data_IF_235167632782
#
_entry.id   IF_235167632782
#
_cell.length_a   1.000
_cell.length_b   1.000
_cell.length_c   1.000
_cell.angle_alpha   90.00
_cell.angle_beta   90.00
_cell.angle_gamma   90.00
#
_symmetry.space_group_name_H-M   'P 1'
#
loop_
_entity.id
_entity.type
_entity.pdbx_description
1 polymer ?
#
# COMPACT_ATOMS: atom_id res chain seq x y z
N UNK A 1 3.55 7.63 8.60
CA UNK A 1 2.59 7.51 7.85
C UNK A 1 3.80 7.00 6.57
N UNK A 2 3.86 6.66 5.36
CA UNK A 2 4.70 6.76 4.28
C UNK A 2 3.57 6.70 3.06
N UNK A 3 3.62 7.62 2.24
CA UNK A 3 2.80 7.61 0.95
C UNK A 3 3.71 8.33 -0.38
N UNK A 4 3.90 7.36 -1.29
CA UNK A 4 4.58 7.43 -2.36
C UNK A 4 3.91 7.37 -3.82
N UNK A 5 3.95 8.39 -5.06
CA UNK A 5 3.73 7.53 -5.80
C UNK A 5 4.70 8.29 -7.02
N UNK A 6 5.03 6.99 -7.89
CA UNK A 6 6.21 7.03 -8.38
C UNK A 6 6.28 6.92 -10.27
N UNK A 7 6.53 7.40 -10.88
CA UNK A 7 6.29 7.18 -12.20
C UNK A 7 7.23 6.04 -12.41
N UNK A 8 6.84 5.33 -13.93
CA UNK A 8 7.62 4.28 -14.16
C UNK A 8 9.29 3.85 -14.42
N UNK A 9 9.81 5.42 -14.36
CA UNK A 9 11.37 5.34 -13.77
C UNK A 9 11.71 5.45 -12.47
N UNK A 10 10.66 5.54 -11.76
CA UNK A 10 10.57 6.04 -10.09
C UNK A 10 10.99 7.59 -10.09
N UNK A 11 10.59 8.38 -10.89
CA UNK A 11 10.35 9.68 -10.46
C UNK A 11 9.33 9.62 -9.24
N UNK A 12 9.56 10.61 -8.39
CA UNK A 12 8.42 10.41 -7.33
C UNK A 12 7.65 11.82 -7.41
N UNK A 13 5.92 11.41 -8.07
CA UNK A 13 5.47 13.22 -8.26
C UNK A 13 4.81 13.02 -6.57
N UNK A 14 4.42 12.17 -5.25
CA UNK A 14 4.32 12.16 -3.84
C UNK A 14 5.84 11.13 -3.50
N UNK A 15 5.74 12.43 -2.51
CA UNK A 15 7.00 11.59 -1.59
C UNK A 15 7.11 12.08 0.02
N UNK A 16 6.23 11.42 0.76
CA UNK A 16 5.55 12.02 2.28
C UNK A 16 6.29 10.89 2.89
N UNK A 17 6.68 10.79 4.29
CA UNK A 17 7.26 9.90 5.15
C UNK A 17 7.05 11.11 6.59
N UNK A 18 6.18 10.83 7.22
CA UNK A 18 5.93 11.25 8.06
C UNK A 18 5.45 10.93 9.94
N UNK A 19 5.74 11.13 10.66
CA UNK A 19 5.89 10.30 11.96
C UNK A 19 5.25 11.11 12.82
N UNK A 20 3.50 10.36 13.45
CA UNK A 20 3.00 11.22 13.87
C UNK A 20 2.88 10.49 16.04
N UNK A 21 3.05 11.46 16.40
CA UNK A 21 2.88 11.23 18.22
C UNK A 21 1.49 10.94 18.46
N UNK A 22 1.62 10.21 19.86
CA UNK A 22 0.42 10.17 20.23
C UNK A 22 -0.27 11.25 21.12
N UNK A 23 0.89 11.84 21.43
CA UNK A 23 0.12 13.80 21.80
C UNK A 23 -0.04 15.04 20.68
N UNK A 24 -0.19 14.23 19.44
CA UNK A 24 -0.56 14.70 18.24
C UNK A 24 0.74 15.58 17.26
N UNK A 25 1.71 15.27 18.03
CA UNK A 25 2.96 15.71 17.48
C UNK A 25 3.14 15.07 16.16
N UNK A 26 3.67 16.13 15.55
CA UNK A 26 3.77 15.82 13.92
C UNK A 26 5.82 16.35 13.39
N UNK A 27 5.82 14.87 12.91
CA UNK A 27 7.91 14.98 12.39
C UNK A 27 7.37 14.84 11.21
N UNK A 28 8.21 15.36 10.13
CA UNK A 28 8.53 15.30 8.74
C UNK A 28 10.05 14.47 8.86
N UNK A 29 9.96 13.28 8.79
CA UNK A 29 10.64 12.47 8.28
C UNK A 29 11.74 12.79 7.44
N UNK A 30 12.77 12.42 6.86
CA UNK A 30 13.46 11.87 5.82
C UNK A 30 13.06 11.31 4.20
N UNK A 31 13.51 11.86 3.19
CA UNK A 31 12.96 11.07 2.02
C UNK A 31 13.20 9.71 2.08
N UNK A 32 12.01 8.21 2.24
CA UNK A 32 12.16 7.33 2.54
C UNK A 32 12.96 6.28 1.40
N UNK A 33 13.62 5.44 1.36
CA UNK A 33 13.97 4.62 0.57
C UNK A 33 13.35 3.60 1.06
N UNK A 34 12.52 2.91 0.15
CA UNK A 34 11.16 1.74 0.03
C UNK A 34 11.68 0.54 -1.18
N UNK A 35 11.58 -0.65 -0.33
CA UNK A 35 12.11 -1.89 -1.10
C UNK A 35 10.68 -2.54 -0.71
N UNK A 36 9.84 -2.89 -1.64
CA UNK A 36 9.10 -3.98 -1.66
C UNK A 36 9.76 -5.52 -2.07
N UNK A 37 9.26 -6.19 -1.11
CA UNK A 37 9.04 -7.40 -1.09
C UNK A 37 7.75 -8.19 -1.95
N UNK A 38 8.00 -9.00 -2.90
CA UNK A 38 7.10 -9.92 -3.43
C UNK A 38 6.71 -11.32 -3.24
N UNK A 39 5.83 -11.73 -3.48
CA UNK A 39 5.70 -13.17 -4.11
C UNK A 39 6.08 -13.62 -5.32
N UNK A 40 7.03 -14.50 -5.33
CA UNK A 40 7.85 -14.99 -6.51
C UNK A 40 6.66 -15.53 -7.65
N UNK A 41 7.39 -15.12 -9.04
CA UNK A 41 6.15 -14.96 -9.79
C UNK A 41 5.12 -14.44 -10.18
N UNK A 42 4.92 -13.02 -9.19
CA UNK A 42 3.63 -12.70 -8.90
C UNK A 42 4.09 -11.06 -8.85
N UNK A 43 3.08 -9.90 -8.78
CA UNK A 43 3.28 -8.56 -8.20
C UNK A 43 2.40 -8.64 -7.35
N UNK A 44 2.16 -9.36 -6.52
CA UNK A 44 1.72 -9.71 -4.80
C UNK A 44 2.62 -8.71 -3.81
N UNK A 45 2.41 -7.86 -3.48
CA UNK A 45 3.55 -7.82 -2.51
C UNK A 45 3.25 -9.02 -1.09
N UNK A 46 4.28 -9.29 -0.68
CA UNK A 46 4.50 -9.78 1.00
C UNK A 46 4.89 -8.72 2.18
N UNK A 47 5.71 -7.54 1.45
CA UNK A 47 5.93 -6.88 2.79
C UNK A 47 6.78 -5.70 2.14
N UNK A 48 7.48 -4.86 3.05
CA UNK A 48 8.31 -3.64 2.44
C UNK A 48 9.33 -3.61 3.66
N UNK A 49 10.45 -3.21 2.92
CA UNK A 49 11.87 -2.44 3.85
C UNK A 49 11.68 -1.16 3.67
N UNK A 50 11.14 -0.36 4.81
CA UNK A 50 11.38 1.36 4.74
C UNK A 50 12.58 1.88 5.27
N UNK A 51 13.49 2.73 4.96
CA UNK A 51 14.84 3.40 5.55
C UNK A 51 14.19 4.60 5.53
N UNK A 52 14.81 5.56 6.53
CA UNK A 52 14.17 7.02 6.45
C UNK A 52 15.12 7.64 7.47
N UNK A 53 15.20 8.70 7.66
CA UNK A 53 15.78 9.37 9.07
C UNK A 53 14.70 10.51 9.68
N UNK A 54 15.20 10.63 10.98
CA UNK A 54 14.14 11.29 11.98
C UNK A 54 14.91 12.69 11.52
N UNK A 55 14.37 13.70 12.34
CA UNK A 55 14.94 15.17 12.06
C UNK A 55 16.09 15.80 12.63
N UNK A 56 16.77 14.51 13.38
CA UNK A 56 17.95 15.09 13.74
C UNK A 56 19.06 14.19 12.53
N UNK A 57 18.51 13.93 11.47
CA UNK A 57 19.24 13.06 10.40
C UNK A 57 19.22 11.52 11.19
N UNK A 58 19.26 10.90 12.34
CA UNK A 58 19.20 9.65 12.67
C UNK A 58 18.56 8.38 11.81
N UNK A 59 19.42 7.22 11.75
CA UNK A 59 18.74 6.34 10.96
C UNK A 59 17.34 5.99 11.58
N UNK A 60 16.18 5.70 10.98
CA UNK A 60 14.85 4.89 10.98
C UNK A 60 14.77 3.92 9.99
N UNK A 61 14.26 2.52 10.60
CA UNK A 61 13.95 1.04 9.53
C UNK A 61 12.80 1.13 9.83
N UNK A 62 11.87 0.60 9.07
CA UNK A 62 11.08 -0.42 9.33
C UNK A 62 10.90 -1.09 8.25
N UNK A 63 10.55 -2.55 9.01
CA UNK A 63 10.34 -3.97 8.41
C UNK A 63 8.64 -4.04 8.33
N UNK A 64 7.94 -4.37 7.43
CA UNK A 64 6.58 -4.47 6.93
C UNK A 64 6.26 -5.81 6.30
N UNK A 65 5.50 -6.30 7.15
CA UNK A 65 5.13 -7.49 6.63
C UNK A 65 3.69 -7.81 6.54
N UNK A 66 3.38 -8.30 5.60
CA UNK A 66 1.97 -8.49 5.08
C UNK A 66 0.97 -9.50 5.53
N UNK A 67 0.24 -9.41 6.03
CA UNK A 67 -0.30 -11.00 7.04
C UNK A 67 -1.65 -10.80 6.60
N UNK A 68 -3.00 -9.91 6.54
CA UNK A 68 -4.14 -10.33 5.29
C UNK A 68 -4.18 -9.56 4.50
N UNK A 69 -4.86 -9.57 3.55
CA UNK A 69 -5.32 -9.19 2.12
C UNK A 69 -6.78 -8.64 2.68
N UNK A 70 -7.11 -7.57 2.15
CA UNK A 70 -8.38 -7.01 2.21
C UNK A 70 -9.22 -6.11 0.96
N UNK A 71 -9.71 -7.43 0.30
CA UNK A 71 -10.22 -6.57 -1.33
C UNK A 71 -11.10 -5.45 -1.16
N UNK A 72 -10.62 -3.93 -1.84
CA UNK A 72 -11.61 -3.04 -1.64
C UNK A 72 -11.84 -3.11 -3.26
N UNK A 73 -13.41 -2.50 -3.51
CA UNK A 73 -13.91 -2.68 -4.70
C UNK A 73 -13.86 -3.79 -4.92
N UNK A 74 -14.39 -5.13 -4.68
CA UNK A 74 -14.73 -6.28 -5.19
C UNK A 74 -16.16 -6.11 -6.21
N UNK A 75 -15.69 -6.10 -7.61
CA UNK A 75 -16.36 -5.68 -8.42
C UNK A 75 -16.40 -5.01 -9.65
N UNK A 76 -14.99 -4.46 -9.76
CA UNK A 76 -14.77 -3.82 -10.82
C UNK A 76 -13.55 -2.53 -10.67
N UNK A 77 -13.01 -2.57 -9.60
CA UNK A 77 -11.83 -1.56 -9.74
C UNK A 77 -12.42 -0.03 -9.62
N UNK A 78 -11.99 0.83 -9.59
CA UNK A 78 -12.48 2.31 -9.52
C UNK A 78 -13.20 2.91 -10.76
N UNK A 79 -14.27 1.98 -11.31
CA UNK A 79 -14.71 2.16 -12.33
C UNK A 79 -15.97 1.19 -13.05
N UNK A 80 -15.68 0.24 -12.35
CA UNK A 80 -16.45 -1.44 -13.04
C UNK A 80 -18.13 -1.81 -12.21
N UNK A 81 -17.97 -1.15 -11.45
CA UNK A 81 -19.72 -0.70 -10.03
C UNK A 81 -20.36 0.27 -11.37
N UNK A 82 -21.61 -0.32 -11.64
CA UNK A 82 -22.47 0.62 -12.15
C UNK A 82 -23.03 1.48 -11.34
N UNK A 83 -23.62 1.23 -9.86
CA UNK A 83 -24.16 1.83 -8.50
C UNK A 83 -22.95 2.84 -8.26
N UNK A 84 -21.57 2.46 -8.15
CA UNK A 84 -20.71 3.26 -7.13
C UNK A 84 -19.58 3.82 -8.42
N UNK A 85 -19.35 5.40 -8.09
CA UNK A 85 -18.55 6.38 -8.96
C UNK A 85 -17.41 6.52 -8.66
N UNK A 86 -16.40 6.15 -8.56
CA UNK A 86 -14.86 6.93 -6.96
C UNK A 86 -15.41 8.74 -8.34
N UNK A 87 -15.28 9.24 -7.00
CA UNK A 87 -15.51 10.60 -6.79
C UNK A 87 -16.67 10.76 -7.33
N UNK A 88 -18.00 10.57 -7.26
CA UNK A 88 -18.79 11.20 -7.47
C UNK A 88 -19.82 11.49 -6.06
N UNK A 89 -20.17 12.23 -5.62
CA UNK A 89 -20.88 12.74 -4.26
C UNK A 89 -22.29 12.34 -4.42
N UNK A 90 -22.59 11.35 -3.75
CA UNK A 90 -24.16 11.09 -3.94
C UNK A 90 -25.07 11.71 -2.52
N UNK A 91 -24.60 12.25 -1.68
CA UNK A 91 -24.84 13.23 -0.41
C UNK A 91 -24.66 13.07 0.66
N UNK A 92 -24.69 14.10 1.46
CA UNK A 92 -23.91 14.30 2.99
C UNK A 92 -24.37 12.79 4.05
N UNK A 93 -25.55 12.11 3.52
CA UNK A 93 -26.09 10.70 4.39
C UNK A 93 -25.66 9.46 3.74
N UNK A 94 -25.21 9.41 2.36
CA UNK A 94 -24.87 8.38 2.07
C UNK A 94 -24.23 7.42 2.81
N UNK A 95 -24.34 6.41 3.01
CA UNK A 95 -23.69 4.83 3.35
C UNK A 95 -24.24 4.09 2.47
N UNK A 96 -23.20 3.39 2.32
CA UNK A 96 -23.36 1.64 1.78
C UNK A 96 -22.64 0.53 2.06
N UNK A 97 -23.80 -0.38 2.33
CA UNK A 97 -22.76 -1.47 2.89
C UNK A 97 -23.70 -2.92 2.17
N UNK A 98 -22.32 -3.39 1.15
CA UNK A 98 -21.98 -4.24 0.56
C UNK A 98 -21.69 -5.99 1.27
N UNK A 99 -22.15 -6.97 0.97
CA UNK A 99 -21.34 -8.30 1.70
C UNK A 99 -21.22 -9.05 0.78
N UNK A 100 -19.86 -9.84 0.62
CA UNK A 100 -19.72 -10.69 -0.33
C UNK A 100 -18.89 -11.97 0.14
N UNK A 101 -19.96 -13.07 -0.60
CA UNK A 101 -19.26 -14.19 -0.02
C UNK A 101 -17.67 -14.45 -0.76
N UNK A 102 -16.68 -14.59 -0.03
CA UNK A 102 -15.09 -14.54 -0.40
C UNK A 102 -15.06 -16.17 -1.31
N UNK A 103 -16.24 -17.26 -1.14
CA UNK A 103 -15.62 -18.51 -1.27
C UNK A 103 -16.53 -18.66 -2.87
N UNK A 104 -17.31 -17.43 -3.25
CA UNK A 104 -17.87 -17.65 -4.64
C UNK A 104 -16.79 -17.59 -5.93
N UNK A 105 -16.69 -18.66 -6.56
CA UNK A 105 -15.66 -18.11 -7.60
C UNK A 105 -15.94 -17.38 -8.42
N UNK A 106 -17.28 -16.66 -8.59
CA UNK A 106 -17.34 -15.24 -9.74
C UNK A 106 -17.16 -13.97 -8.62
N UNK A 107 -17.01 -14.18 -7.67
CA UNK A 107 -16.67 -12.86 -6.09
C UNK A 107 -14.91 -12.78 -6.65
N UNK A 108 -14.74 -14.09 -6.64
CA UNK A 108 -13.22 -14.17 -6.46
C UNK A 108 -12.82 -13.26 -7.64
N UNK A 109 -13.44 -14.27 -8.85
CA UNK A 109 -12.85 -13.56 -10.17
C UNK A 109 -13.06 -12.14 -10.27
N UNK A 110 -13.76 -11.61 -9.83
CA UNK A 110 -13.98 -10.09 -9.69
C UNK A 110 -13.08 -9.31 -8.85
N UNK A 111 -12.22 -10.41 -7.98
CA UNK A 111 -11.47 -9.20 -6.96
C UNK A 111 -10.22 -9.53 -7.38
N UNK A 112 -9.47 -10.44 -8.66
CA UNK A 112 -8.53 -10.45 -9.20
C UNK A 112 -8.33 -8.71 -9.74
N UNK A 113 -9.21 -8.04 -9.56
CA UNK A 113 -9.29 -6.83 -11.13
C UNK A 113 -9.38 -5.80 -9.85
N UNK A 114 -9.48 -5.61 -8.52
CA UNK A 114 -10.02 -5.11 -7.27
C UNK A 114 -8.50 -4.30 -6.72
N UNK A 115 -8.71 -3.54 -6.39
CA UNK A 115 -7.19 -2.70 -5.52
C UNK A 115 -7.49 -4.03 -4.20
N UNK A 116 -6.04 -4.40 -3.64
CA UNK A 116 -6.36 -5.07 -2.75
C UNK A 116 -5.63 -4.42 -1.34
N UNK A 117 -5.75 -4.31 -0.55
CA UNK A 117 -4.99 -3.44 0.93
C UNK A 117 -4.84 -4.68 1.38
N UNK A 118 -3.62 -4.55 2.22
CA UNK A 118 -3.12 -5.55 3.32
C UNK A 118 -3.09 -5.17 4.82
N UNK A 119 -3.49 -5.56 6.04
CA UNK A 119 -3.45 -5.54 7.05
C UNK A 119 -2.01 -5.53 7.16
N UNK A 120 -1.11 -4.87 7.57
CA UNK A 120 -0.07 -5.22 7.78
C UNK A 120 0.88 -4.88 9.07
N UNK A 121 1.85 -5.65 9.21
CA UNK A 121 2.61 -5.78 10.31
C UNK A 121 3.77 -4.91 10.66
N UNK A 122 4.20 -3.82 11.28
CA UNK A 122 5.10 -3.16 11.22
C UNK A 122 6.30 -3.10 12.39
N UNK A 123 7.69 -3.73 12.05
CA UNK A 123 8.53 -3.38 13.02
C UNK A 123 9.38 -2.50 12.95
N UNK A 124 9.58 -0.74 14.06
CA UNK A 124 10.30 0.24 13.55
C UNK A 124 11.51 -0.11 15.02
N UNK A 125 12.73 -0.02 13.77
CA UNK A 125 13.87 0.17 14.35
C UNK A 125 14.42 1.85 14.54
N UNK A 126 14.91 2.15 15.76
CA UNK A 126 15.02 3.39 16.28
C UNK A 126 16.45 3.41 17.35
N UNK A 127 17.41 3.39 16.89
CA UNK A 127 18.59 4.13 17.79
C UNK A 127 18.76 2.76 18.38
N UNK A 128 18.82 1.93 18.34
CA UNK A 128 18.91 0.47 18.81
C UNK A 128 17.40 -0.31 19.94
N UNK A 129 16.54 0.54 19.90
CA UNK A 129 14.85 0.27 20.33
C UNK A 129 14.33 -0.14 18.87
N UNK A 130 13.15 -1.15 18.90
CA UNK A 130 12.01 -1.89 18.64
C UNK A 130 10.68 -1.31 19.12
N UNK A 131 9.83 -1.11 18.29
CA UNK A 131 8.52 -1.10 18.38
C UNK A 131 7.99 -1.76 17.29
N UNK A 132 6.42 -2.70 18.50
CA UNK A 132 5.93 -3.30 16.81
C UNK A 132 4.60 -2.93 16.51
N UNK A 133 3.72 -2.18 15.60
CA UNK A 133 2.58 -1.77 15.55
C UNK A 133 1.62 -2.21 14.01
N UNK A 134 0.71 -2.22 13.81
CA UNK A 134 -0.02 -2.70 12.59
C UNK A 134 -1.02 -1.42 11.85
N UNK A 135 -1.00 -1.39 10.91
CA UNK A 135 -1.62 -0.86 10.16
C UNK A 135 -2.11 -0.72 8.52
N UNK A 136 -2.41 -0.65 7.84
CA UNK A 136 -2.57 -0.56 6.54
C UNK A 136 -1.21 -0.07 5.58
N UNK A 137 -1.52 -1.38 5.18
CA UNK A 137 0.12 -1.48 4.12
C UNK A 137 -0.87 -1.94 2.74
N UNK A 138 -0.69 -0.81 1.52
CA UNK A 138 -1.37 -0.51 0.46
C UNK A 138 0.24 -0.68 -0.31
N UNK A 139 -0.44 -1.38 -1.41
CA UNK A 139 1.15 -1.15 -2.40
C UNK A 139 0.17 -1.97 -4.24
N UNK A 140 0.67 -0.53 -4.99
CA UNK A 140 0.21 -1.13 -6.70
C UNK A 140 1.61 -0.68 -7.70
N UNK A 141 1.43 -1.90 -8.38
CA UNK A 141 2.51 -1.57 -9.64
C UNK A 141 2.35 -1.90 -10.74
N UNK A 142 1.52 -0.76 -11.46
CA UNK A 142 0.84 -1.26 -12.76
C UNK A 142 1.92 -0.84 -13.85
N UNK A 143 1.69 -1.87 -14.94
CA UNK A 143 2.87 -1.68 -16.17
C UNK A 143 3.85 -1.90 -15.69
N UNK A 144 4.75 -1.05 -16.71
CA UNK A 144 6.33 -0.62 -16.25
C UNK A 144 6.73 -0.01 -14.80
N UNK A 145 7.82 -0.38 -14.46
CA UNK A 145 8.11 0.18 -12.92
C UNK A 145 9.50 -0.47 -12.75
N UNK A 146 10.60 0.41 -13.68
CA UNK A 146 11.97 0.17 -13.18
C UNK A 146 12.50 -0.14 -11.57
N UNK A 147 12.03 1.01 -10.62
CA UNK A 147 12.35 0.54 -9.35
C UNK A 147 12.09 -1.16 -9.21
N UNK A 148 11.50 -1.78 -9.57
CA UNK A 148 10.76 -3.41 -8.96
C UNK A 148 10.81 -3.83 -9.94
N UNK A 149 11.93 -3.98 -11.59
CA UNK A 149 12.31 -4.60 -12.15
C UNK A 149 11.34 -4.82 -13.07
N UNK A 150 9.82 -4.22 -13.16
CA UNK A 150 8.80 -4.57 -13.76
C UNK A 150 9.00 -3.71 -15.37
N UNK A 151 9.55 -4.69 -16.34
CA UNK A 151 9.30 -3.79 -17.78
C UNK A 151 8.18 -3.73 -18.85
N UNK A 152 7.08 -4.38 -18.22
CA UNK A 152 5.47 -4.39 -18.81
C UNK A 152 4.82 -5.07 -17.91
N UNK A 153 3.61 -4.81 -18.56
CA UNK A 153 2.11 -5.35 -17.23
C UNK A 153 2.16 -6.90 -16.68
N UNK A 154 3.45 -7.64 -18.30
CA UNK A 154 3.00 -9.00 -18.22
C UNK A 154 4.75 -9.96 -16.83
N UNK A 155 5.08 -8.55 -16.54
CA UNK A 155 6.63 -9.27 -16.11
C UNK A 155 6.60 -9.07 -14.59
N UNK A 156 6.52 -10.04 -14.08
CA UNK A 156 6.71 -10.56 -12.46
C UNK A 156 7.57 -10.67 -11.60
N UNK A 157 7.92 -10.61 -10.33
CA UNK A 157 8.87 -10.93 -9.80
C UNK A 157 9.78 -11.96 -9.89
N UNK A 158 11.10 -12.49 -9.46
CA UNK A 158 12.03 -13.61 -9.62
C UNK A 158 11.69 -14.06 -8.41
#
# INVERSE_FOLDING_TARGET
MVIIQEAPDGFRSLNDCTRIWRDGRVEQLGWPRVKIHYRSGTRIPTGATIEATDSSGAPLRFDVESKLPVPIHVGGGYGGDSDWIHGVWKGEKFAERLTYDMNDPAIIGRSAFGVIDHVGRAVCHDGGKSAEGWGLFEHGALGRHDPSGFTDWLTVAP
#
